data_IF_027604510656
#
_entry.id   IF_027604510656
#
_cell.length_a   1.000
_cell.length_b   1.000
_cell.length_c   1.000
_cell.angle_alpha   90.00
_cell.angle_beta   90.00
_cell.angle_gamma   90.00
#
_symmetry.space_group_name_H-M   'P 1'
#
loop_
_entity.id
_entity.type
_entity.pdbx_description
1 polymer ?
#
# COMPACT_ATOMS: atom_id res chain seq x y z
N UNK A 1 22.91 -12.40 -9.46
CA UNK A 1 22.29 -11.79 -10.89
C UNK A 1 22.14 -10.59 -10.55
N UNK A 2 23.26 -9.72 -11.02
CA UNK A 2 23.30 -7.90 -9.99
C UNK A 2 22.12 -7.29 -12.21
N UNK A 3 21.10 -7.22 -11.67
CA UNK A 3 19.99 -6.29 -12.20
C UNK A 3 20.37 -5.33 -12.60
N UNK A 4 20.67 -5.11 -13.94
CA UNK A 4 21.57 -3.73 -14.42
C UNK A 4 20.23 -2.33 -13.66
N UNK A 5 20.55 -1.21 -13.05
CA UNK A 5 19.72 -0.15 -12.91
C UNK A 5 18.94 0.47 -14.23
N UNK A 6 17.53 0.73 -13.58
CA UNK A 6 17.38 1.08 -14.83
C UNK A 6 17.90 2.18 -15.79
N UNK A 7 17.24 2.41 -16.68
CA UNK A 7 17.65 3.96 -17.74
C UNK A 7 17.12 4.87 -17.07
N UNK A 8 17.81 5.77 -17.22
CA UNK A 8 17.44 7.53 -16.42
C UNK A 8 15.95 7.89 -16.93
N UNK A 9 15.88 7.67 -18.07
CA UNK A 9 14.18 7.75 -18.63
C UNK A 9 12.93 6.74 -17.77
N UNK A 10 13.28 5.65 -17.89
CA UNK A 10 12.52 4.86 -17.01
C UNK A 10 12.40 4.93 -15.45
N UNK A 11 13.66 5.80 -14.65
CA UNK A 11 13.66 6.33 -13.16
C UNK A 11 12.82 7.85 -13.42
N UNK A 12 12.94 8.77 -14.32
CA UNK A 12 12.01 9.66 -14.20
C UNK A 12 10.26 9.23 -14.36
N UNK A 13 10.41 8.21 -15.39
CA UNK A 13 8.88 7.90 -15.87
C UNK A 13 8.50 7.23 -13.87
N UNK A 14 8.80 6.76 -13.67
CA UNK A 14 8.34 6.40 -12.07
C UNK A 14 8.91 7.63 -10.89
N UNK A 15 9.15 8.62 -11.10
CA UNK A 15 8.93 9.46 -9.79
C UNK A 15 6.86 9.92 -9.75
N UNK A 16 6.97 9.91 -8.63
CA UNK A 16 5.81 9.65 -7.95
C UNK A 16 5.24 11.87 -8.13
N UNK A 17 4.41 11.84 -8.87
CA UNK A 17 4.10 13.29 -8.77
C UNK A 17 3.10 13.76 -7.54
N UNK A 18 3.03 14.54 -6.72
CA UNK A 18 2.15 15.42 -5.71
C UNK A 18 2.96 14.60 -4.30
N UNK A 19 3.78 13.89 -4.77
CA UNK A 19 4.21 13.30 -3.39
C UNK A 19 4.34 14.00 -2.42
N UNK A 20 3.83 13.65 -0.70
CA UNK A 20 3.28 14.69 0.34
C UNK A 20 4.69 13.74 1.06
N UNK A 21 5.21 13.96 2.42
CA UNK A 21 5.44 13.73 3.42
C UNK A 21 4.66 14.09 4.45
N UNK A 22 4.15 12.99 5.13
CA UNK A 22 3.26 12.59 6.41
C UNK A 22 3.71 11.98 7.50
N UNK A 23 3.54 12.02 8.77
CA UNK A 23 4.14 11.03 9.47
C UNK A 23 3.41 10.35 9.70
N UNK A 24 5.02 9.08 9.43
CA UNK A 24 5.32 7.82 9.67
C UNK A 24 5.26 7.16 11.41
N UNK A 25 4.86 6.37 11.79
CA UNK A 25 5.70 5.70 13.20
C UNK A 25 5.72 4.47 12.51
N UNK A 26 7.38 3.95 12.20
CA UNK A 26 7.36 2.19 12.40
C UNK A 26 7.35 2.03 13.44
N UNK A 27 6.86 0.53 13.86
CA UNK A 27 7.17 -0.50 15.01
C UNK A 27 6.91 -1.52 14.89
N UNK A 28 7.41 -2.52 15.38
CA UNK A 28 7.41 -3.82 14.95
C UNK A 28 6.14 -4.07 16.62
N UNK A 29 5.18 -4.86 16.29
CA UNK A 29 3.89 -4.89 16.89
C UNK A 29 3.22 -6.38 17.54
N UNK A 30 3.10 -6.67 18.67
CA UNK A 30 3.02 -7.87 18.84
C UNK A 30 1.05 -7.41 19.60
N UNK A 31 0.39 -8.70 19.73
CA UNK A 31 -0.83 -8.89 20.51
C UNK A 31 -1.33 -7.97 20.96
N UNK A 32 -0.46 -7.59 21.92
CA UNK A 32 -0.78 -6.55 22.78
C UNK A 32 -1.02 -5.51 22.75
N UNK A 33 -0.17 -5.12 21.61
CA UNK A 33 0.13 -3.57 21.33
C UNK A 33 -0.78 -3.17 19.92
N UNK A 34 -2.19 -3.89 19.75
CA UNK A 34 -2.64 -3.79 18.87
C UNK A 34 -4.24 -3.54 19.72
N UNK A 35 -4.95 -2.43 19.35
CA UNK A 35 -6.51 -2.59 19.71
C UNK A 35 -6.89 -4.21 19.58
N UNK A 36 -7.53 -4.40 20.63
CA UNK A 36 -7.99 -5.90 20.73
C UNK A 36 -8.85 -6.33 19.00
N UNK A 37 -9.78 -5.04 18.86
CA UNK A 37 -10.77 -5.72 17.32
C UNK A 37 -10.02 -5.28 16.25
N UNK A 38 -9.02 -5.07 16.48
CA UNK A 38 -7.90 -4.94 15.29
C UNK A 38 -7.24 -6.56 14.75
N UNK A 39 -6.73 -7.00 16.19
CA UNK A 39 -6.36 -8.41 16.44
C UNK A 39 -7.37 -9.60 16.09
N UNK A 40 -8.15 -9.34 16.24
CA UNK A 40 -9.14 -10.12 15.88
C UNK A 40 -9.66 -10.22 14.13
N UNK A 41 -9.11 -9.32 13.69
CA UNK A 41 -9.52 -9.11 11.89
C UNK A 41 -8.17 -9.97 11.38
N UNK A 42 -7.36 -9.26 12.46
CA UNK A 42 -5.55 -9.62 11.61
C UNK A 42 -5.49 -11.61 12.07
N UNK A 43 -6.26 -12.20 12.92
CA UNK A 43 -6.58 -13.62 12.57
C UNK A 43 -7.18 -14.20 11.85
N UNK A 44 -8.16 -13.48 10.96
CA UNK A 44 -9.01 -14.09 9.70
C UNK A 44 -8.03 -13.88 8.60
N UNK A 45 -7.08 -13.31 8.61
CA UNK A 45 -5.95 -13.34 6.93
C UNK A 45 -5.41 -14.40 6.92
N UNK A 46 -4.77 -14.60 5.68
CA UNK A 46 -3.66 -15.78 5.35
C UNK A 46 -2.73 -14.86 5.05
N UNK A 47 -1.55 -14.82 6.22
CA UNK A 47 -0.25 -14.58 6.09
C UNK A 47 0.55 -14.38 5.35
N UNK A 48 0.58 -15.41 4.67
CA UNK A 48 1.59 -16.38 3.26
C UNK A 48 2.96 -17.03 3.92
N UNK A 49 2.32 -17.65 5.09
CA UNK A 49 3.81 -18.91 5.86
C UNK A 49 2.84 -20.02 5.52
N UNK A 50 4.13 -20.98 5.65
CA UNK A 50 3.56 -22.31 4.80
C UNK A 50 2.34 -22.69 6.42
N UNK A 51 2.25 -22.19 7.31
CA UNK A 51 1.04 -22.44 7.89
C UNK A 51 -0.21 -21.40 7.91
N UNK A 52 -0.28 -20.58 7.32
CA UNK A 52 -1.04 -19.06 7.04
C UNK A 52 -0.71 -18.13 7.96
N UNK A 53 -0.52 -18.49 9.48
CA UNK A 53 -0.52 -17.71 10.66
C UNK A 53 0.02 -16.49 10.78
N UNK A 54 -0.97 -15.87 11.28
CA UNK A 54 -0.25 -14.44 11.85
C UNK A 54 1.10 -14.58 12.72
N UNK A 55 2.18 -14.27 12.38
CA UNK A 55 3.34 -13.83 13.49
C UNK A 55 3.20 -13.19 14.73
N UNK A 56 3.49 -13.74 16.00
CA UNK A 56 3.85 -13.40 17.40
C UNK A 56 3.75 -11.84 16.88
N UNK A 57 4.83 -11.48 16.47
CA UNK A 57 5.10 -10.24 16.02
C UNK A 57 5.38 -9.71 14.49
N UNK A 58 4.78 -8.59 14.32
CA UNK A 58 4.79 -7.74 12.77
C UNK A 58 4.96 -6.75 12.82
N UNK A 59 5.74 -5.89 11.47
CA UNK A 59 5.75 -4.56 11.11
C UNK A 59 4.67 -4.16 10.62
N UNK A 60 4.72 -2.86 11.23
CA UNK A 60 3.54 -2.01 11.37
C UNK A 60 4.21 -0.46 11.17
N UNK A 61 3.57 -0.21 9.83
CA UNK A 61 3.50 1.57 9.71
C UNK A 61 2.11 2.19 10.43
N UNK A 62 1.99 3.12 10.90
CA UNK A 62 0.83 3.77 11.76
C UNK A 62 0.77 5.15 10.92
N UNK A 63 -0.17 5.79 9.93
CA UNK A 63 -0.27 7.24 9.63
C UNK A 63 -1.75 7.49 9.64
N UNK A 64 -1.88 8.96 9.86
CA UNK A 64 -2.94 9.19 9.70
C UNK A 64 -3.42 9.77 7.63
N UNK A 65 -4.35 8.93 7.63
CA UNK A 65 -4.50 8.54 5.77
C UNK A 65 -5.80 9.88 5.31
N UNK A 66 -6.28 10.35 6.63
CA UNK A 66 -8.13 11.00 6.19
C UNK A 66 -7.78 12.08 6.99
N UNK A 67 -7.04 12.73 8.13
CA UNK A 67 -7.03 13.92 9.11
C UNK A 67 -7.88 13.63 10.30
N UNK A 68 -8.53 12.88 10.69
CA UNK A 68 -9.25 12.45 11.48
C UNK A 68 -8.62 11.80 12.98
N UNK A 69 -7.52 12.50 12.96
CA UNK A 69 -6.87 11.76 14.01
C UNK A 69 -6.61 10.16 14.50
N UNK A 70 -7.19 9.61 13.84
CA UNK A 70 -7.21 8.30 13.98
C UNK A 70 -5.88 7.98 13.13
N UNK A 71 -5.07 7.27 13.70
CA UNK A 71 -4.48 6.28 12.59
C UNK A 71 -5.01 5.25 12.16
N UNK A 72 -4.22 5.05 10.52
CA UNK A 72 -4.63 3.48 9.64
C UNK A 72 -3.17 2.79 10.21
N UNK A 73 -3.18 1.66 10.11
CA UNK A 73 -2.59 0.43 10.21
C UNK A 73 -2.22 -0.18 8.94
N UNK A 74 -1.06 -0.04 8.99
CA UNK A 74 -0.71 -1.16 7.62
C UNK A 74 0.82 -2.10 8.14
N UNK A 75 -0.05 -2.46 7.86
CA UNK A 75 0.74 -4.40 8.58
C UNK A 75 1.14 -4.91 7.09
N UNK A 76 2.32 -5.52 7.33
CA UNK A 76 3.29 -6.21 6.44
C UNK A 76 2.77 -7.18 6.95
N UNK A 77 2.45 -7.87 5.39
CA UNK A 77 1.46 -9.49 5.47
C UNK A 77 2.95 -10.13 5.49
N UNK A 78 3.92 -9.88 4.95
CA UNK A 78 5.18 -10.86 4.88
C UNK A 78 4.96 -12.00 3.60
N UNK A 79 4.07 -11.95 3.28
CA UNK A 79 4.07 -12.21 1.39
C UNK A 79 5.09 -11.97 0.59
N UNK A 80 5.18 -11.18 0.68
CA UNK A 80 6.33 -10.52 -0.09
C UNK A 80 5.28 -10.34 -1.51
N UNK A 81 5.70 -9.03 -2.04
CA UNK A 81 4.96 -8.66 -3.43
C UNK A 81 6.58 -8.96 -4.69
N UNK A 82 6.38 -9.05 -5.68
CA UNK A 82 7.21 -8.83 -7.21
C UNK A 82 8.03 -8.01 -6.71
N UNK A 83 7.95 -6.41 -6.09
CA UNK A 83 8.23 -5.10 -6.08
C UNK A 83 8.42 -4.54 -4.81
N UNK A 84 8.73 -5.52 -3.60
CA UNK A 84 8.96 -5.27 -2.06
C UNK A 84 8.27 -5.69 -1.30
N UNK A 85 8.03 -4.99 -0.10
CA UNK A 85 6.91 -5.61 1.13
C UNK A 85 5.31 -4.81 0.93
N UNK A 86 4.71 -5.69 0.75
CA UNK A 86 3.40 -5.97 1.15
C UNK A 86 2.97 -5.15 2.16
N UNK A 87 1.75 -4.22 2.34
CA UNK A 87 1.15 -4.09 3.76
C UNK A 87 -0.25 -4.03 3.08
N UNK A 88 -0.93 -4.22 4.12
CA UNK A 88 -2.50 -4.40 4.22
C UNK A 88 -2.65 -3.17 5.02
N UNK A 89 -3.53 -2.19 4.65
CA UNK A 89 -4.19 -0.84 5.39
C UNK A 89 -5.57 -1.55 5.97
N UNK A 90 -5.41 -1.06 6.91
CA UNK A 90 -6.58 -1.31 7.92
C UNK A 90 -7.02 0.09 8.49
N UNK A 91 -8.34 0.60 8.73
CA UNK A 91 -8.99 1.75 9.50
C UNK A 91 -10.02 1.12 10.34
N UNK A 92 -10.19 2.12 11.29
CA UNK A 92 -11.47 2.11 11.78
C UNK A 92 -12.63 2.51 10.91
N UNK A 93 -13.50 1.93 10.57
CA UNK A 93 -14.49 2.50 9.87
C UNK A 93 -15.73 2.48 10.56
N UNK A 94 -16.66 3.57 10.84
CA UNK A 94 -18.10 3.21 11.46
C UNK A 94 -18.23 2.53 12.86
N UNK A 95 -16.48 2.68 13.58
CA UNK A 95 -16.66 1.79 14.82
C UNK A 95 -15.84 0.51 14.75
N UNK A 96 -15.88 -0.32 13.26
CA UNK A 96 -15.24 -1.48 13.22
C UNK A 96 -13.81 -1.59 12.74
N UNK A 97 -13.03 -2.10 13.09
CA UNK A 97 -11.80 -2.58 12.06
C UNK A 97 -11.89 -3.50 10.69
N UNK A 98 -11.46 -2.78 9.24
CA UNK A 98 -11.72 -3.55 8.37
C UNK A 98 -10.35 -3.18 7.37
N UNK A 99 -10.13 -4.11 6.58
CA UNK A 99 -8.76 -3.85 5.75
C UNK A 99 -9.40 -3.17 4.54
N UNK A 100 -8.85 -1.90 4.59
CA UNK A 100 -9.22 -0.91 3.31
C UNK A 100 -8.78 -0.33 2.22
N UNK A 101 -7.37 -1.81 1.65
CA UNK A 101 -6.53 -1.83 0.58
C UNK A 101 -5.14 -2.60 1.15
N UNK A 102 -4.44 -2.36 -0.14
CA UNK A 102 -2.62 -2.98 0.01
C UNK A 102 -2.37 -2.13 -0.74
N UNK A 103 -1.03 -2.26 -0.60
CA UNK A 103 0.03 -1.47 -1.29
C UNK A 103 1.55 -2.08 -1.44
N UNK A 104 2.92 -1.70 -2.00
CA UNK A 104 3.64 -1.65 -2.09
C UNK A 104 4.76 -0.99 -2.30
N UNK A 105 5.93 -0.90 -1.85
CA UNK A 105 6.85 -0.21 -2.29
C UNK A 105 5.99 1.35 -2.91
N UNK A 106 5.03 2.12 -1.92
CA UNK A 106 4.29 3.10 -1.83
C UNK A 106 4.95 4.86 -1.63
N UNK A 107 4.28 5.77 -2.32
CA UNK A 107 3.87 7.05 -1.62
C UNK A 107 3.12 7.82 -1.34
N UNK A 108 2.88 8.73 -0.63
CA UNK A 108 1.49 9.44 0.07
C UNK A 108 1.33 10.23 -0.87
N UNK A 109 0.50 10.80 -1.64
CA UNK A 109 0.02 12.06 -2.48
C UNK A 109 -0.90 12.39 -1.94
N UNK A 110 -1.34 13.54 -2.15
CA UNK A 110 -2.33 14.83 -1.78
C UNK A 110 -3.77 14.13 -1.94
N UNK A 111 -4.80 14.39 -1.20
CA UNK A 111 -5.68 13.95 -0.65
C UNK A 111 -6.88 14.51 -1.73
N UNK A 112 -7.58 13.82 -1.98
CA UNK A 112 -8.96 13.33 -2.98
C UNK A 112 -10.16 12.98 -2.18
N UNK A 113 -11.35 13.32 -2.13
CA UNK A 113 -12.49 12.71 -1.19
C UNK A 113 -11.88 12.60 0.42
N UNK A 114 -11.15 14.13 1.12
CA UNK A 114 -10.55 13.65 2.42
C UNK A 114 -9.28 12.91 2.55
N UNK A 115 -9.45 12.04 2.00
CA UNK A 115 -8.10 10.83 2.09
C UNK A 115 -6.83 10.80 1.30
N UNK A 116 -5.70 10.62 1.69
CA UNK A 116 -4.36 10.81 0.91
C UNK A 116 -4.60 9.77 -0.03
N UNK A 117 -3.97 9.61 -1.30
CA UNK A 117 -4.37 8.66 -2.56
C UNK A 117 -2.41 7.88 -2.30
N UNK A 118 -2.44 7.24 -3.14
CA UNK A 118 -1.47 6.36 -2.30
C UNK A 118 -0.99 5.73 -4.04
N UNK A 119 0.52 5.75 -4.17
CA UNK A 119 0.60 5.52 -5.44
C UNK A 119 1.92 4.27 -5.22
N UNK A 120 2.08 3.25 -5.86
CA UNK A 120 2.75 2.52 -5.96
C UNK A 120 2.83 1.45 -6.96
N UNK A 121 4.50 0.53 -6.59
CA UNK A 121 5.32 0.19 -8.33
C UNK A 121 5.03 -0.83 -8.08
N UNK A 122 4.71 -1.87 -9.05
CA UNK A 122 5.27 -2.99 -9.32
C UNK A 122 6.07 -3.29 -10.65
N UNK A 123 6.62 -4.49 -10.55
CA UNK A 123 7.78 -4.55 -11.58
C UNK A 123 8.09 -6.13 -12.11
N UNK A 124 7.80 -5.93 -13.27
CA UNK A 124 7.45 -7.34 -14.16
C UNK A 124 8.71 -8.03 -14.85
N UNK A 125 10.14 -7.28 -14.36
CA UNK A 125 10.78 -8.17 -15.26
C UNK A 125 11.50 -7.20 -16.67
N UNK A 126 12.34 -7.22 -17.10
CA UNK A 126 12.96 -6.46 -18.33
C UNK A 126 12.52 -4.88 -18.75
N UNK A 127 12.46 -4.60 -17.75
CA UNK A 127 12.47 -2.48 -17.82
C UNK A 127 10.80 -2.84 -17.59
N UNK A 128 9.93 -3.56 -17.39
CA UNK A 128 8.82 -3.56 -17.17
C UNK A 128 8.78 -3.10 -15.96
N UNK A 129 7.89 -1.84 -15.93
CA UNK A 129 7.49 -1.07 -14.31
C UNK A 129 5.95 -1.04 -14.64
N UNK A 130 4.72 -1.10 -13.41
CA UNK A 130 3.62 0.05 -13.44
C UNK A 130 3.54 0.14 -11.90
N UNK A 131 3.34 1.75 -12.33
CA UNK A 131 3.41 2.36 -11.23
C UNK A 131 1.75 2.44 -11.39
N UNK A 132 0.84 2.20 -9.96
CA UNK A 132 -0.73 2.14 -9.67
C UNK A 132 -0.77 2.99 -8.78
N UNK A 133 -1.82 3.99 -9.24
CA UNK A 133 -2.50 5.09 -8.31
C UNK A 133 -3.86 4.50 -7.82
N UNK A 134 -3.73 5.13 -6.86
CA UNK A 134 -5.38 4.26 -5.83
C UNK A 134 -5.85 5.54 -4.99
N UNK A 135 -7.03 5.61 -4.92
CA UNK A 135 -7.59 6.55 -4.33
C UNK A 135 -8.45 6.12 -3.51
N UNK A 136 -8.83 6.48 -2.13
CA UNK A 136 -10.61 5.96 -1.61
C UNK A 136 -11.39 6.20 -1.83
N UNK A 137 -12.22 5.13 -2.20
CA UNK A 137 -13.83 5.43 -2.66
C UNK A 137 -14.65 5.25 -1.35
N UNK A 138 -15.00 6.57 -1.04
CA UNK A 138 -16.14 6.32 -0.25
C UNK A 138 -17.40 5.39 -0.19
N UNK A 139 -17.94 5.38 -1.75
CA UNK A 139 -18.74 4.44 -1.82
C UNK A 139 -18.91 2.66 -1.50
N UNK A 140 -17.69 2.41 -1.87
CA UNK A 140 -16.49 1.21 -1.55
C UNK A 140 -16.18 1.09 -0.39
N UNK A 141 -15.83 1.88 0.57
CA UNK A 141 -15.23 2.03 1.70
C UNK A 141 -13.86 1.56 1.72
N UNK A 142 -13.07 1.60 0.55
CA UNK A 142 -12.09 1.00 0.12
C UNK A 142 -11.16 2.09 -0.95
N UNK A 143 -9.50 1.66 -1.05
CA UNK A 143 -8.51 1.99 -1.56
C UNK A 143 -9.24 1.35 -3.30
N UNK A 144 -9.17 1.95 -3.93
CA UNK A 144 -9.74 1.66 -5.38
C UNK A 144 -8.34 2.05 -6.47
N UNK A 145 -7.71 1.25 -7.48
CA UNK A 145 -6.74 1.91 -8.72
C UNK A 145 -7.87 2.59 -9.35
N UNK A 146 -7.74 3.81 -9.58
CA UNK A 146 -8.22 4.69 -10.55
C UNK A 146 -7.09 4.91 -11.43
N UNK A 147 -5.36 4.72 -11.77
CA UNK A 147 -5.00 3.95 -12.85
C UNK A 147 -3.58 4.02 -12.44
N UNK A 148 -2.95 2.98 -13.93
CA UNK A 148 -2.24 2.43 -14.18
C UNK A 148 -1.45 3.17 -15.07
N UNK A 149 -0.11 3.23 -14.97
CA UNK A 149 0.98 3.74 -15.95
C UNK A 149 1.67 2.29 -16.19
N UNK A 150 1.57 2.11 -17.22
CA UNK A 150 2.35 0.89 -17.68
C UNK A 150 3.45 1.62 -18.66
N UNK A 151 5.15 1.14 -17.65
CA UNK A 151 6.21 1.73 -18.19
C UNK A 151 7.21 0.33 -18.82
N UNK A 152 7.38 0.94 -19.81
CA UNK A 152 8.82 0.13 -20.64
C UNK A 152 9.38 1.14 -21.42
N UNK A 153 10.78 0.93 -21.45
CA UNK A 153 12.10 1.42 -21.69
C UNK A 153 11.76 3.28 -21.97
N UNK A 154 11.19 3.90 -20.41
CA UNK A 154 10.74 5.14 -20.38
C UNK A 154 9.03 5.65 -21.14
N UNK A 155 8.83 4.98 -21.88
CA UNK A 155 7.61 5.22 -22.62
C UNK A 155 6.52 4.81 -21.09
N UNK A 156 5.53 5.79 -21.13
CA UNK A 156 3.83 5.83 -19.89
C UNK A 156 2.71 4.93 -21.43
N UNK A 157 2.25 4.32 -20.98
CA UNK A 157 0.93 3.69 -21.54
C UNK A 157 -0.03 4.12 -20.03
N UNK A 158 -0.91 4.70 -20.10
CA UNK A 158 -2.23 5.12 -19.12
C UNK A 158 -3.50 4.19 -19.47
N UNK A 159 -3.84 3.44 -18.43
CA UNK A 159 -4.49 2.32 -18.66
C UNK A 159 -5.79 3.22 -17.28
N UNK A 160 -7.04 3.08 -17.38
CA UNK A 160 -7.98 3.47 -16.98
C UNK A 160 -9.12 2.27 -16.33
N UNK A 161 -8.90 1.36 -14.93
CA UNK A 161 -9.54 0.29 -14.79
C UNK A 161 -11.21 1.06 -14.89
N UNK A 162 -12.14 -0.40 -15.39
CA UNK A 162 -13.68 0.33 -15.34
C UNK A 162 -13.79 -0.01 -13.46
N UNK A 163 -14.21 1.21 -12.93
CA UNK A 163 -14.41 1.24 -11.49
C UNK A 163 -15.63 0.93 -11.31
#
# INVERSE_FOLDING_TARGET
MVLADPPQATLEALEVPDKIDIPIAKKTLGHKDFPEDLWKELLNLDWGKSDGKLPDQVDCQMLDLNSDQSLEYLVNSRAGGSSGTLWYIFSKRQGVWKMVGECQNYSIVKKQNGWHGIVHTSRGGGEHYTKIFQSFSIEKDEYVTTELHRIYDGKITVEKPKQ
#
